data_IF_087462665999
#
_entry.id   IF_087462665999
#
_cell.length_a   1.000
_cell.length_b   1.000
_cell.length_c   1.000
_cell.angle_alpha   90.00
_cell.angle_beta   90.00
_cell.angle_gamma   90.00
#
_symmetry.space_group_name_H-M   'P 1'
#
loop_
_entity.id
_entity.type
_entity.pdbx_description
1 polymer ?
#
# COMPACT_ATOMS: atom_id res chain seq x y z
N UNK A 1 11.86 -23.69 -24.22
CA UNK A 1 12.81 -24.44 -24.60
C UNK A 1 13.60 -24.01 -25.91
N UNK A 2 14.33 -23.06 -25.62
CA UNK A 2 14.81 -22.12 -27.12
C UNK A 2 15.73 -22.98 -27.50
N UNK A 3 15.22 -23.53 -28.97
CA UNK A 3 16.25 -24.54 -29.84
C UNK A 3 16.87 -23.63 -30.34
N UNK A 4 18.44 -24.21 -30.29
CA UNK A 4 19.39 -23.21 -30.67
C UNK A 4 19.68 -21.92 -30.46
N UNK A 5 19.75 -21.76 -29.20
CA UNK A 5 19.99 -20.08 -28.52
C UNK A 5 21.07 -19.58 -29.47
N UNK A 6 21.50 -18.27 -29.55
CA UNK A 6 22.73 -17.02 -30.08
C UNK A 6 23.31 -16.84 -28.98
N UNK A 7 24.47 -17.09 -28.82
CA UNK A 7 25.50 -16.80 -27.64
C UNK A 7 24.50 -15.48 -26.82
N UNK A 8 24.26 -14.60 -27.06
CA UNK A 8 23.47 -13.71 -26.38
C UNK A 8 22.61 -14.70 -25.22
N UNK A 9 21.72 -15.12 -26.17
CA UNK A 9 20.37 -15.80 -25.76
C UNK A 9 21.29 -16.77 -24.44
N UNK A 10 22.49 -17.79 -24.85
CA UNK A 10 23.31 -18.37 -23.68
C UNK A 10 23.43 -18.08 -22.48
N UNK A 11 24.54 -16.30 -22.56
CA UNK A 11 24.49 -15.83 -21.62
C UNK A 11 23.51 -15.17 -20.53
N UNK A 12 22.35 -15.08 -21.63
CA UNK A 12 21.08 -14.35 -20.39
C UNK A 12 20.64 -15.54 -19.63
N UNK A 13 20.50 -16.77 -20.47
CA UNK A 13 20.22 -18.17 -20.03
C UNK A 13 20.78 -18.47 -18.64
N UNK A 14 22.42 -18.22 -18.68
CA UNK A 14 23.35 -18.33 -17.60
C UNK A 14 23.26 -17.48 -16.71
N UNK A 15 23.42 -16.26 -16.75
CA UNK A 15 22.69 -15.07 -15.78
C UNK A 15 21.36 -15.18 -15.28
N UNK A 16 20.36 -15.50 -15.52
CA UNK A 16 19.19 -15.76 -14.52
C UNK A 16 19.15 -17.04 -13.88
N UNK A 17 20.49 -18.41 -14.05
CA UNK A 17 20.53 -19.55 -14.07
C UNK A 17 21.43 -19.18 -12.50
N UNK A 18 22.26 -17.94 -12.71
CA UNK A 18 23.11 -17.36 -11.51
C UNK A 18 22.30 -16.85 -10.58
N UNK A 19 21.36 -16.29 -10.86
CA UNK A 19 20.50 -15.25 -9.89
C UNK A 19 19.53 -16.03 -9.24
N UNK A 20 19.18 -16.92 -10.13
CA UNK A 20 17.95 -18.14 -9.05
C UNK A 20 18.54 -19.06 -8.35
N UNK A 21 19.76 -19.07 -8.70
CA UNK A 21 20.64 -19.85 -7.71
C UNK A 21 20.99 -19.37 -6.07
N UNK A 22 20.59 -17.98 -6.27
CA UNK A 22 21.04 -17.75 -4.69
C UNK A 22 19.38 -17.54 -3.90
N UNK A 23 20.16 -18.46 -2.86
CA UNK A 23 19.05 -18.80 -2.03
C UNK A 23 18.85 -18.10 -0.69
N UNK A 24 19.54 -17.44 -0.64
CA UNK A 24 19.99 -16.40 0.27
C UNK A 24 20.57 -14.97 0.18
N UNK A 25 20.10 -13.86 1.40
CA UNK A 25 20.28 -12.88 0.73
C UNK A 25 21.43 -12.38 0.74
N UNK A 26 22.59 -13.25 1.46
CA UNK A 26 24.09 -12.67 1.58
C UNK A 26 24.57 -13.31 0.36
N UNK A 27 24.17 -14.42 -0.23
CA UNK A 27 24.31 -14.80 -1.92
C UNK A 27 23.63 -13.53 -2.84
N UNK A 28 22.51 -13.48 -2.78
CA UNK A 28 21.45 -12.13 -3.70
C UNK A 28 22.32 -10.95 -3.40
N UNK A 29 23.02 -10.70 -2.61
CA UNK A 29 23.61 -9.38 -2.32
C UNK A 29 25.34 -9.51 -3.60
N UNK A 30 25.63 -10.61 -2.94
CA UNK A 30 27.05 -11.10 -3.95
C UNK A 30 26.76 -10.68 -4.84
N UNK A 31 25.94 -11.45 -5.71
CA UNK A 31 25.52 -11.59 -7.04
C UNK A 31 25.38 -10.06 -7.39
N UNK A 32 24.23 -9.10 -7.03
CA UNK A 32 24.11 -7.93 -7.52
C UNK A 32 25.26 -7.31 -7.35
N UNK A 33 26.14 -7.18 -6.21
CA UNK A 33 27.64 -6.47 -5.95
C UNK A 33 28.37 -6.54 -6.90
N UNK A 34 27.90 -8.15 -7.61
CA UNK A 34 29.35 -8.85 -8.74
C UNK A 34 28.74 -8.08 -10.33
N UNK A 35 27.57 -7.88 -10.53
CA UNK A 35 27.20 -7.81 -11.87
C UNK A 35 26.94 -6.40 -11.72
N UNK A 36 27.65 -5.73 -13.12
CA UNK A 36 27.42 -4.29 -13.29
C UNK A 36 26.57 -3.78 -13.73
N UNK A 37 25.76 -4.52 -14.80
CA UNK A 37 24.18 -4.54 -15.05
C UNK A 37 23.62 -4.60 -14.16
N UNK A 38 23.52 -4.42 -13.03
CA UNK A 38 22.92 -4.50 -11.39
C UNK A 38 22.65 -3.48 -10.62
N UNK A 39 23.39 -2.14 -11.33
CA UNK A 39 23.56 -1.08 -10.42
C UNK A 39 22.78 -0.63 -9.62
N UNK A 40 21.44 -0.55 -10.60
CA UNK A 40 20.58 -0.07 -10.13
C UNK A 40 20.18 -0.54 -8.39
N UNK A 41 20.59 -2.12 -8.81
CA UNK A 41 19.67 -2.48 -7.02
C UNK A 41 21.34 -2.38 -6.49
N UNK A 42 21.96 -2.38 -6.81
CA UNK A 42 23.66 -1.61 -5.76
C UNK A 42 23.46 -0.40 -5.32
N UNK A 43 22.40 0.52 -5.82
CA UNK A 43 22.50 1.72 -5.09
C UNK A 43 20.84 1.44 -4.65
N UNK A 44 19.93 0.74 -4.54
CA UNK A 44 18.88 0.57 -3.66
C UNK A 44 19.33 0.18 -2.48
N UNK A 45 20.20 -0.87 -2.58
CA UNK A 45 20.73 -1.94 -1.55
C UNK A 45 21.30 -1.04 -0.69
N UNK A 46 22.30 0.03 -1.23
CA UNK A 46 23.12 1.06 -0.20
C UNK A 46 22.27 1.92 0.20
N UNK A 47 21.01 2.23 -0.63
CA UNK A 47 20.19 3.33 -0.04
C UNK A 47 19.42 2.68 1.44
N UNK A 48 19.10 1.26 1.46
CA UNK A 48 18.41 0.62 2.20
C UNK A 48 19.32 0.11 3.66
N UNK A 49 20.86 0.24 3.01
CA UNK A 49 21.71 0.19 4.71
C UNK A 49 21.46 1.73 5.77
N UNK A 50 22.01 2.65 4.41
CA UNK A 50 21.76 3.86 5.27
C UNK A 50 20.61 3.96 5.95
N UNK A 51 19.49 3.72 5.09
CA UNK A 51 18.16 4.24 5.79
C UNK A 51 17.76 2.81 6.83
N UNK A 52 18.73 1.85 7.32
CA UNK A 52 18.07 0.83 8.34
C UNK A 52 16.86 -0.08 8.09
N UNK A 53 16.68 0.01 6.59
CA UNK A 53 15.54 -0.78 6.31
C UNK A 53 15.81 -2.33 5.86
N UNK A 54 17.14 -2.61 5.61
CA UNK A 54 17.52 -3.61 4.82
C UNK A 54 16.86 -4.69 5.52
N UNK A 55 17.15 -4.76 7.04
CA UNK A 55 16.47 -5.95 7.75
C UNK A 55 14.97 -6.13 7.73
N UNK A 56 14.02 -4.95 7.11
CA UNK A 56 12.76 -5.91 6.73
C UNK A 56 12.91 -6.17 5.29
N UNK A 57 13.60 -6.21 4.29
CA UNK A 57 13.51 -6.93 3.55
C UNK A 57 14.44 -7.90 3.03
N UNK A 58 13.74 -8.62 2.15
CA UNK A 58 14.30 -9.75 1.24
C UNK A 58 13.83 -9.33 -0.28
N UNK A 59 14.90 -10.12 -0.88
CA UNK A 59 14.96 -9.20 -2.26
C UNK A 59 15.25 -11.35 -2.77
N UNK A 60 13.72 -11.48 -4.29
CA UNK A 60 13.30 -12.53 -4.53
C UNK A 60 13.41 -12.14 -6.56
N UNK A 61 14.29 -13.09 -6.99
CA UNK A 61 14.30 -12.56 -8.55
C UNK A 61 13.47 -14.01 -9.00
N UNK A 62 12.54 -14.47 -8.37
CA UNK A 62 11.58 -15.26 -8.56
C UNK A 62 10.13 -14.50 -8.90
N UNK A 63 10.16 -13.63 -8.44
CA UNK A 63 8.84 -11.78 -8.48
C UNK A 63 9.02 -11.66 -9.52
N UNK A 64 7.17 -12.10 -10.04
CA UNK A 64 6.92 -11.69 -11.56
C UNK A 64 5.83 -11.39 -11.18
N UNK A 65 5.41 -10.47 -11.71
CA UNK A 65 3.97 -9.42 -12.24
C UNK A 65 3.53 -10.23 -13.08
N UNK A 66 1.88 -10.31 -13.40
CA UNK A 66 0.74 -10.57 -14.59
C UNK A 66 0.78 -9.27 -15.12
N UNK A 67 0.83 -8.05 -14.31
CA UNK A 67 0.73 -6.91 -15.30
C UNK A 67 2.07 -6.66 -16.32
N UNK A 68 1.79 -6.09 -17.33
CA UNK A 68 2.67 -5.90 -18.17
C UNK A 68 3.15 -4.56 -18.57
N UNK A 69 2.99 -3.87 -17.61
CA UNK A 69 3.25 -1.80 -17.54
C UNK A 69 4.53 -1.86 -16.60
N UNK A 70 4.97 -2.87 -15.80
CA UNK A 70 6.08 -2.61 -15.20
C UNK A 70 7.49 -2.72 -15.64
N UNK A 71 8.36 -2.12 -15.78
CA UNK A 71 9.84 -1.76 -16.62
C UNK A 71 10.76 -1.43 -15.46
N UNK A 72 10.52 -1.76 -14.24
CA UNK A 72 11.48 -2.07 -13.96
C UNK A 72 11.30 -3.23 -12.32
N UNK A 73 11.96 -2.59 -10.78
CA UNK A 73 11.78 -3.31 -9.61
C UNK A 73 10.26 -3.20 -9.27
N UNK A 74 10.03 -4.50 -8.73
CA UNK A 74 8.77 -5.11 -8.54
C UNK A 74 8.95 -5.15 -6.59
N UNK A 75 7.72 -4.57 -5.99
CA UNK A 75 7.91 -5.10 -4.84
C UNK A 75 6.61 -5.98 -4.41
N UNK A 76 6.16 -6.54 -2.93
CA UNK A 76 5.36 -6.88 -2.37
C UNK A 76 6.02 -6.31 -0.71
N UNK A 77 4.70 -6.37 -0.09
CA UNK A 77 4.18 -5.83 1.24
C UNK A 77 3.91 -7.20 2.05
N UNK A 78 4.71 -7.66 3.03
CA UNK A 78 3.78 -8.53 3.82
C UNK A 78 4.20 -8.39 5.42
N UNK A 79 3.22 -8.82 5.86
CA UNK A 79 3.50 -8.44 7.43
C UNK A 79 3.19 -10.25 8.20
N UNK A 80 3.69 -10.50 9.36
CA UNK A 80 3.30 -11.72 10.81
C UNK A 80 1.50 -11.46 10.64
N UNK A 81 1.27 -12.86 10.56
CA UNK A 81 -0.10 -12.59 10.63
C UNK A 81 -1.13 -12.76 9.37
N UNK A 82 -0.72 -12.00 8.15
CA UNK A 82 -1.13 -12.65 6.80
C UNK A 82 -0.58 -13.61 6.21
N UNK A 83 -1.73 -14.38 5.52
CA UNK A 83 -1.18 -15.37 4.56
C UNK A 83 -1.39 -14.94 3.04
N UNK A 84 -1.51 -13.46 2.98
CA UNK A 84 -1.70 -12.82 1.59
C UNK A 84 -0.97 -11.33 1.81
N UNK A 85 -0.25 -10.79 0.48
CA UNK A 85 0.45 -9.94 0.42
C UNK A 85 -0.45 -8.40 0.51
N UNK A 86 -0.23 -7.38 1.60
CA UNK A 86 -0.95 -6.34 2.37
C UNK A 86 -0.93 -5.65 1.11
N UNK A 87 -0.25 -5.07 0.27
CA UNK A 87 0.42 -4.23 -0.95
C UNK A 87 1.40 -4.67 -1.99
N UNK A 88 1.68 -3.93 -2.84
CA UNK A 88 2.55 -4.23 -3.82
C UNK A 88 2.71 -2.60 -4.28
N UNK A 89 4.17 -2.98 -5.37
CA UNK A 89 4.23 -1.51 -6.10
C UNK A 89 5.14 -1.92 -6.92
N UNK A 90 5.54 -0.80 -7.75
CA UNK A 90 7.19 -0.77 -8.62
C UNK A 90 7.37 0.20 -9.85
N UNK A 91 8.01 -0.20 -10.84
CA UNK A 91 8.18 1.08 -11.26
C UNK A 91 7.84 0.90 -12.93
N UNK A 92 7.24 1.76 -13.23
CA UNK A 92 6.52 1.70 -14.75
C UNK A 92 6.81 2.91 -15.57
N UNK A 93 7.69 3.27 -16.27
CA UNK A 93 8.61 4.27 -16.61
C UNK A 93 7.34 4.18 -17.88
N UNK A 94 7.32 3.14 -18.72
CA UNK A 94 6.43 3.38 -20.22
C UNK A 94 4.85 3.56 -20.22
N UNK A 95 4.50 3.71 -18.73
CA UNK A 95 3.07 3.49 -18.78
C UNK A 95 2.88 5.47 -19.13
N UNK A 96 3.56 5.76 -18.44
CA UNK A 96 3.03 7.58 -18.71
C UNK A 96 3.20 8.09 -20.32
N UNK A 97 4.33 7.46 -21.38
CA UNK A 97 4.53 7.50 -23.03
C UNK A 97 3.13 7.39 -23.30
N UNK A 98 1.88 6.70 -22.89
CA UNK A 98 0.75 6.51 -23.28
C UNK A 98 -0.02 7.62 -23.43
N UNK A 99 0.33 8.66 -22.15
CA UNK A 99 -0.34 10.15 -21.95
C UNK A 99 0.96 11.23 -22.31
N UNK A 100 2.00 11.03 -23.36
CA UNK A 100 2.87 11.74 -23.92
C UNK A 100 3.63 12.12 -23.21
N UNK A 101 3.88 11.34 -21.76
CA UNK A 101 4.82 11.64 -20.79
C UNK A 101 6.07 11.22 -20.94
N UNK A 102 7.32 11.36 -21.34
CA UNK A 102 8.59 10.31 -21.40
C UNK A 102 9.28 11.01 -19.73
N UNK A 103 8.56 10.11 -18.67
CA UNK A 103 8.90 10.65 -17.26
C UNK A 103 9.35 9.19 -16.91
N UNK A 104 9.92 9.29 -15.57
CA UNK A 104 9.94 8.18 -15.09
C UNK A 104 8.86 7.78 -13.94
N UNK A 105 8.21 6.99 -13.71
CA UNK A 105 7.15 6.69 -12.65
C UNK A 105 7.50 5.24 -12.37
N UNK A 106 7.18 5.64 -10.88
CA UNK A 106 6.92 4.86 -9.46
C UNK A 106 5.58 4.68 -8.36
N UNK A 107 5.39 4.16 -8.05
CA UNK A 107 3.65 3.80 -7.26
C UNK A 107 3.89 2.45 -6.60
N UNK A 108 2.46 2.32 -5.60
CA UNK A 108 2.43 1.43 -5.10
C UNK A 108 0.47 1.43 -4.38
N UNK A 109 0.14 0.17 -4.24
CA UNK A 109 -1.03 0.48 -3.60
C UNK A 109 -1.02 -0.67 -1.99
N UNK A 110 -1.98 -0.04 -1.27
CA UNK A 110 -2.39 -0.99 0.20
C UNK A 110 -3.39 -1.30 -0.05
N UNK A 111 -3.55 -2.69 0.84
CA UNK A 111 -4.78 -3.33 0.80
C UNK A 111 -5.25 -3.43 2.31
N UNK A 112 -6.06 -2.13 2.75
CA UNK A 112 -6.20 -1.41 3.86
C UNK A 112 -7.24 -2.30 4.46
N UNK A 113 -7.88 -3.01 3.43
CA UNK A 113 -9.38 -4.41 4.43
C UNK A 113 -8.08 -5.87 4.80
N UNK A 114 -7.54 -5.86 4.19
CA UNK A 114 -6.24 -6.90 4.85
C UNK A 114 -5.19 -6.79 5.79
N UNK A 115 -5.05 -5.24 6.11
CA UNK A 115 -4.49 -4.39 6.65
C UNK A 115 -5.08 -4.19 8.02
N UNK A 116 -6.14 -3.90 8.05
CA UNK A 116 -7.39 -4.42 9.25
C UNK A 116 -7.17 -5.50 10.11
N UNK A 117 -7.52 -6.64 8.59
CA UNK A 117 -7.44 -7.95 9.98
C UNK A 117 -6.21 -7.90 10.94
N UNK A 118 -5.07 -7.43 10.36
CA UNK A 118 -4.18 -7.79 11.39
C UNK A 118 -3.45 -6.97 12.38
N UNK A 119 -4.13 -5.97 11.85
CA UNK A 119 -4.08 -4.30 13.15
C UNK A 119 -4.95 -4.65 14.21
N UNK A 120 -4.56 -4.67 15.26
CA UNK A 120 -5.64 -4.76 16.32
C UNK A 120 -5.63 -3.16 16.77
N UNK A 121 -6.83 -2.61 16.54
CA UNK A 121 -6.93 -1.28 16.48
C UNK A 121 -7.87 -0.71 17.80
N UNK A 122 -6.61 -0.77 19.23
CA UNK A 122 -7.68 -0.61 20.38
C UNK A 122 -8.16 1.46 20.05
N UNK A 123 -9.00 1.22 19.05
CA UNK A 123 -9.95 2.77 19.18
C UNK A 123 -11.12 2.76 19.62
N UNK A 124 -11.29 3.61 20.81
CA UNK A 124 -12.16 4.27 21.36
C UNK A 124 -12.57 5.11 20.61
N UNK A 125 -13.86 4.92 20.17
CA UNK A 125 -14.77 5.75 19.58
C UNK A 125 -14.71 6.99 20.02
N UNK A 126 -14.36 7.95 19.79
CA UNK A 126 -14.76 9.28 20.33
C UNK A 126 -16.32 9.60 20.62
N UNK A 127 -16.76 10.38 21.80
CA UNK A 127 -18.07 10.86 22.24
C UNK A 127 -18.68 11.40 21.04
N UNK A 128 -19.92 10.89 20.53
CA UNK A 128 -20.57 11.59 19.94
C UNK A 128 -21.77 12.18 20.50
N UNK A 129 -21.78 13.63 20.30
CA UNK A 129 -23.04 14.36 20.12
C UNK A 129 -24.36 13.96 19.27
N UNK A 130 -25.35 13.70 19.46
CA UNK A 130 -26.67 13.83 18.29
C UNK A 130 -27.16 14.65 18.48
N UNK A 131 -27.42 15.64 17.60
CA UNK A 131 -28.46 17.12 17.54
C UNK A 131 -29.75 16.10 17.10
N UNK A 132 -30.49 15.76 18.04
CA UNK A 132 -32.01 15.89 17.52
C UNK A 132 -32.81 16.69 16.73
N UNK A 133 -33.09 16.89 15.83
CA UNK A 133 -34.00 18.23 14.94
C UNK A 133 -35.58 17.81 14.33
N UNK A 134 -36.22 18.67 14.47
CA UNK A 134 -37.59 18.86 14.01
C UNK A 134 -37.40 19.68 12.40
N UNK A 135 -37.81 19.86 11.67
CA UNK A 135 -37.81 20.54 10.26
C UNK A 135 -38.14 22.31 10.67
N UNK A 136 -38.52 22.62 11.63
CA UNK A 136 -38.91 23.94 11.67
C UNK A 136 -37.47 24.47 12.92
N UNK A 137 -36.93 23.50 13.20
CA UNK A 137 -35.62 23.85 14.18
C UNK A 137 -34.33 23.47 13.47
N UNK A 138 -34.69 23.42 11.87
CA UNK A 138 -33.49 23.03 11.29
C UNK A 138 -31.51 24.33 11.14
N UNK A 139 -32.02 25.36 11.20
CA UNK A 139 -31.60 26.54 10.73
C UNK A 139 -30.37 26.35 12.53
N UNK A 140 -31.11 26.15 13.61
CA UNK A 140 -30.76 26.18 14.97
C UNK A 140 -30.44 25.09 15.28
N UNK A 141 -30.17 23.85 15.09
CA UNK A 141 -29.70 22.39 15.00
C UNK A 141 -28.32 22.87 13.94
N UNK A 142 -28.56 23.57 12.79
CA UNK A 142 -27.03 23.43 12.30
C UNK A 142 -26.07 24.35 12.94
N UNK A 143 -26.28 25.83 13.58
CA UNK A 143 -25.96 26.84 14.26
C UNK A 143 -25.53 26.04 15.66
N UNK A 144 -25.77 25.22 16.03
CA UNK A 144 -25.41 24.36 17.38
C UNK A 144 -24.35 23.44 16.92
N UNK A 145 -24.54 22.66 15.80
CA UNK A 145 -23.58 21.71 15.42
C UNK A 145 -22.27 22.24 14.78
N UNK A 146 -22.28 23.56 14.67
CA UNK A 146 -21.10 24.47 13.95
C UNK A 146 -20.05 24.81 15.28
N UNK A 147 -21.12 25.28 16.40
CA UNK A 147 -20.93 25.65 17.53
C UNK A 147 -19.78 24.25 17.90
N UNK A 148 -20.53 23.39 18.46
CA UNK A 148 -19.86 21.82 18.72
C UNK A 148 -18.43 21.65 18.03
N UNK A 149 -18.55 21.67 16.60
CA UNK A 149 -17.72 21.00 15.67
C UNK A 149 -16.69 22.07 15.83
N UNK A 150 -16.92 22.87 16.29
CA UNK A 150 -16.03 23.95 16.36
C UNK A 150 -14.78 24.13 17.76
N UNK A 151 -15.64 23.57 18.82
CA UNK A 151 -15.10 23.14 19.77
C UNK A 151 -14.21 21.63 19.76
N UNK A 152 -14.09 21.28 18.49
CA UNK A 152 -13.37 19.71 18.48
C UNK A 152 -14.62 18.88 18.82
N UNK A 153 -16.03 18.91 19.31
CA UNK A 153 -16.91 17.76 19.41
C UNK A 153 -17.14 16.88 17.92
N UNK A 154 -17.62 15.73 18.06
CA UNK A 154 -18.03 15.19 17.12
C UNK A 154 -19.31 15.02 17.05
N UNK A 155 -20.08 15.47 16.17
CA UNK A 155 -21.44 15.45 16.02
C UNK A 155 -22.41 15.27 15.09
N UNK A 156 -23.29 14.72 15.19
CA UNK A 156 -23.98 14.04 14.33
C UNK A 156 -25.69 14.88 14.35
N UNK A 157 -26.37 15.32 12.95
CA UNK A 157 -27.57 15.82 13.01
C UNK A 157 -28.30 15.06 12.58
N UNK A 158 -29.69 14.88 13.37
CA UNK A 158 -30.68 13.78 12.52
C UNK A 158 -32.01 14.05 12.99
N UNK A 159 -32.84 14.34 11.88
CA UNK A 159 -34.23 14.53 11.83
C UNK A 159 -35.03 13.50 12.25
N UNK A 160 -35.71 13.97 13.71
CA UNK A 160 -36.90 13.13 14.27
C UNK A 160 -37.71 12.91 13.42
N UNK A 161 -38.54 12.98 12.35
CA UNK A 161 -38.98 12.53 11.37
C UNK A 161 -38.43 11.26 10.50
N UNK A 162 -37.38 11.17 10.50
CA UNK A 162 -36.74 9.88 9.68
C UNK A 162 -36.10 8.82 10.54
N UNK A 163 -36.16 9.09 12.04
CA UNK A 163 -36.08 7.88 12.66
C UNK A 163 -36.86 7.03 13.02
N UNK A 164 -36.73 5.59 12.67
CA UNK A 164 -37.68 4.16 13.20
C UNK A 164 -38.10 4.40 13.93
N UNK A 165 -37.58 4.59 15.00
CA UNK A 165 -37.47 4.62 16.83
C UNK A 165 -36.46 5.35 17.27
N UNK A 166 -36.67 6.41 17.84
CA UNK A 166 -36.34 7.26 18.59
C UNK A 166 -35.84 6.96 19.86
N UNK A 167 -36.55 6.06 20.34
CA UNK A 167 -35.90 5.87 21.70
C UNK A 167 -34.85 4.92 21.58
N UNK A 168 -34.81 3.91 21.09
CA UNK A 168 -33.71 2.95 20.22
C UNK A 168 -31.95 3.79 19.95
N UNK A 169 -32.76 5.14 19.04
CA UNK A 169 -31.57 6.04 18.67
C UNK A 169 -31.21 6.61 19.73
N UNK A 170 -32.00 7.43 20.87
CA UNK A 170 -31.28 8.25 22.11
C UNK A 170 -30.68 6.78 22.85
N UNK A 171 -30.72 5.69 22.95
CA UNK A 171 -30.31 5.05 23.62
C UNK A 171 -28.57 4.32 23.07
N UNK A 172 -28.59 4.65 21.78
CA UNK A 172 -26.79 4.79 21.38
C UNK A 172 -26.60 5.78 21.99
N UNK A 173 -26.53 6.67 22.53
CA UNK A 173 -25.92 8.10 23.13
C UNK A 173 -26.02 7.98 24.18
N UNK A 174 -26.18 7.03 25.07
CA UNK A 174 -26.13 7.30 26.54
C UNK A 174 -25.30 5.68 27.07
#
# INVERSE_FOLDING_TARGET
WIKNPTDEQDKLIAFINEALNCTNLKQIEQFIRKNDDLKYLQHLLKVLEQTGYMQYMTIDFTLASHMSYYTGMLFEVFASGSGFSLGNGGRYDGLLEYFDHNEGATGFSLRIDRILEIVKFDYEMPDETAILFDEAHYDEAVQLAKQLRGANENVTLQLISELPNKKAYEAHFQ
#
